data_IF_414484446871
#
_entry.id   IF_414484446871
#
_cell.length_a   1.000
_cell.length_b   1.000
_cell.length_c   1.000
_cell.angle_alpha   90.00
_cell.angle_beta   90.00
_cell.angle_gamma   90.00
#
_symmetry.space_group_name_H-M   'P 1'
#
loop_
_entity.id
_entity.type
_entity.pdbx_description
1 polymer ?
#
# COMPACT_ATOMS: atom_id res chain seq x y z
N UNK A 1 6.63 -8.15 -11.04
CA UNK A 1 7.91 -8.38 -11.02
C UNK A 1 8.05 -9.56 -9.85
N UNK A 2 8.24 -10.68 -10.27
CA UNK A 2 8.86 -11.85 -9.11
C UNK A 2 10.10 -11.42 -8.43
N UNK A 3 10.24 -11.98 -7.04
CA UNK A 3 11.58 -11.59 -6.26
C UNK A 3 12.65 -12.14 -6.81
N UNK A 4 12.39 -13.44 -7.77
CA UNK A 4 13.71 -13.87 -8.30
C UNK A 4 14.52 -13.34 -9.55
N UNK A 5 13.17 -12.16 -10.54
CA UNK A 5 13.16 -11.21 -11.39
C UNK A 5 14.13 -9.65 -10.78
N UNK A 6 13.75 -9.65 -9.77
CA UNK A 6 14.33 -8.38 -8.55
C UNK A 6 15.33 -8.91 -8.50
N UNK A 7 15.95 -10.23 -7.79
CA UNK A 7 17.19 -10.20 -7.61
C UNK A 7 18.22 -10.40 -8.93
N UNK A 8 17.35 -10.86 -9.95
CA UNK A 8 18.49 -11.23 -11.05
C UNK A 8 18.96 -9.26 -11.29
N UNK A 9 17.83 -8.52 -11.40
CA UNK A 9 17.90 -7.57 -12.15
C UNK A 9 19.19 -6.53 -11.29
N UNK A 10 19.22 -7.14 -9.40
CA UNK A 10 19.83 -6.26 -8.69
C UNK A 10 21.19 -6.73 -9.13
N UNK A 11 21.35 -8.26 -9.29
CA UNK A 11 23.03 -8.83 -9.57
C UNK A 11 23.42 -8.49 -10.92
N UNK A 12 22.82 -8.06 -11.64
CA UNK A 12 22.83 -7.92 -13.10
C UNK A 12 23.57 -6.23 -13.49
N UNK A 13 23.09 -5.55 -12.62
CA UNK A 13 23.34 -4.07 -13.16
C UNK A 13 24.93 -3.93 -11.94
N UNK A 14 24.79 -4.61 -10.80
CA UNK A 14 25.81 -4.90 -9.97
C UNK A 14 27.15 -5.67 -10.97
N UNK A 15 27.21 -6.62 -11.51
CA UNK A 15 27.77 -7.16 -11.82
C UNK A 15 28.03 -5.92 -13.50
N UNK A 16 27.32 -5.61 -13.97
CA UNK A 16 27.75 -4.10 -15.07
C UNK A 16 28.58 -3.33 -14.14
N UNK A 17 28.46 -2.66 -13.34
CA UNK A 17 29.25 -1.24 -12.32
C UNK A 17 30.48 -1.87 -12.31
N UNK A 18 30.43 -3.29 -11.81
CA UNK A 18 32.14 -3.77 -11.57
C UNK A 18 32.39 -3.74 -12.57
N UNK A 19 32.00 -4.57 -13.96
CA UNK A 19 32.81 -4.89 -15.28
C UNK A 19 33.34 -3.40 -15.77
N UNK A 20 32.39 -3.03 -16.03
CA UNK A 20 32.71 -1.71 -16.53
C UNK A 20 33.64 -0.07 -15.71
N UNK A 21 33.67 -0.56 -14.32
CA UNK A 21 34.37 -0.15 -13.83
C UNK A 21 35.97 -0.34 -13.99
N UNK A 22 35.77 -1.81 -13.74
CA UNK A 22 37.76 -2.33 -14.26
C UNK A 22 37.76 -2.12 -15.55
N UNK A 23 36.70 -2.01 -16.34
CA UNK A 23 37.31 -1.94 -17.51
C UNK A 23 37.87 -0.41 -18.46
N UNK A 24 37.20 0.22 -17.19
CA UNK A 24 37.90 2.10 -17.32
C UNK A 24 39.05 2.15 -16.73
N UNK A 25 39.52 1.45 -15.42
CA UNK A 25 41.17 1.47 -15.30
C UNK A 25 41.85 0.94 -15.83
N UNK A 26 41.91 -0.20 -16.57
CA UNK A 26 42.48 -0.86 -17.12
C UNK A 26 42.75 -0.38 -18.77
N UNK A 27 41.66 0.18 -19.43
CA UNK A 27 41.80 0.62 -20.93
C UNK A 27 41.61 2.53 -20.87
N UNK A 28 42.51 2.94 -20.69
CA UNK A 28 42.71 4.62 -20.92
C UNK A 28 42.13 5.16 -22.21
N UNK A 29 42.01 4.53 -23.23
CA UNK A 29 41.53 4.80 -24.46
C UNK A 29 39.86 4.69 -24.75
N UNK A 30 39.16 3.63 -23.96
CA UNK A 30 38.19 3.86 -23.80
C UNK A 30 37.25 4.26 -22.33
N UNK A 31 38.15 5.10 -21.42
CA UNK A 31 37.79 5.56 -20.19
C UNK A 31 36.91 6.46 -20.03
N UNK A 32 36.72 7.34 -21.18
CA UNK A 32 35.58 7.75 -20.79
C UNK A 32 33.96 7.32 -21.01
N UNK A 33 34.00 6.24 -21.99
CA UNK A 33 33.06 5.23 -22.16
C UNK A 33 32.46 4.57 -21.27
N UNK A 34 33.53 3.83 -20.79
CA UNK A 34 33.58 2.76 -19.85
C UNK A 34 32.83 3.39 -18.35
N UNK A 35 33.41 4.50 -18.33
CA UNK A 35 33.05 5.12 -16.87
C UNK A 35 31.52 5.74 -17.12
N UNK A 36 30.82 6.10 -17.86
CA UNK A 36 29.77 6.83 -18.38
C UNK A 36 28.51 5.72 -17.93
N UNK A 37 28.94 4.33 -18.68
CA UNK A 37 28.32 3.14 -18.60
C UNK A 37 28.37 2.46 -17.22
N UNK A 38 29.39 3.09 -16.52
CA UNK A 38 29.83 2.30 -15.08
C UNK A 38 28.57 3.07 -14.17
N UNK A 39 28.82 4.60 -14.28
CA UNK A 39 28.36 5.71 -13.52
C UNK A 39 26.19 5.92 -13.96
N UNK A 40 26.15 5.01 -14.95
CA UNK A 40 24.49 4.69 -15.36
C UNK A 40 24.10 3.40 -14.65
N UNK A 41 25.01 2.88 -14.65
CA UNK A 41 24.70 1.47 -14.35
C UNK A 41 24.56 1.74 -12.88
N UNK A 42 25.28 2.41 -12.03
CA UNK A 42 24.78 3.00 -10.32
C UNK A 42 23.38 3.82 -10.10
N UNK A 43 23.45 5.04 -11.33
CA UNK A 43 22.47 5.16 -10.90
C UNK A 43 21.20 4.85 -11.20
N UNK A 44 20.86 3.87 -12.50
CA UNK A 44 19.81 2.84 -12.51
C UNK A 44 19.72 1.90 -11.56
N UNK A 45 20.22 1.68 -10.54
CA UNK A 45 20.70 0.26 -9.39
C UNK A 45 20.28 1.92 -8.05
N UNK A 46 20.88 2.69 -8.16
CA UNK A 46 20.24 4.06 -7.16
C UNK A 46 18.52 3.89 -7.33
N UNK A 47 17.96 4.29 -8.56
CA UNK A 47 16.74 4.52 -8.41
C UNK A 47 16.15 3.80 -8.18
N UNK A 48 16.24 2.10 -8.84
CA UNK A 48 15.62 0.79 -8.37
C UNK A 48 15.63 0.35 -6.76
N UNK A 49 17.06 0.60 -5.99
CA UNK A 49 16.94 0.60 -4.64
C UNK A 49 15.66 1.33 -4.07
N UNK A 50 15.87 2.82 -4.52
CA UNK A 50 15.11 4.03 -3.77
C UNK A 50 13.78 3.91 -4.32
N UNK A 51 13.05 3.18 -5.29
CA UNK A 51 11.75 2.59 -5.30
C UNK A 51 11.51 1.37 -4.25
N UNK A 52 12.12 0.44 -4.59
CA UNK A 52 11.78 -0.39 -3.71
C UNK A 52 11.83 -0.46 -2.02
N UNK A 53 12.73 0.03 -1.95
CA UNK A 53 12.89 1.43 0.04
C UNK A 53 11.38 1.84 0.37
N UNK A 54 11.38 2.91 -0.62
CA UNK A 54 9.94 3.93 -1.14
C UNK A 54 8.85 3.05 -1.08
N UNK A 55 8.36 1.73 -1.11
CA UNK A 55 7.46 0.78 -1.41
C UNK A 55 7.56 0.38 0.10
N UNK A 56 8.42 -0.24 0.91
CA UNK A 56 8.76 -0.60 2.09
C UNK A 56 8.82 0.42 3.23
N UNK A 57 9.04 1.62 2.86
CA UNK A 57 8.96 2.49 3.76
C UNK A 57 7.49 3.09 3.68
N UNK A 58 6.78 3.31 2.81
CA UNK A 58 5.63 3.56 2.68
C UNK A 58 4.53 2.69 3.29
N UNK A 59 4.55 1.37 3.01
CA UNK A 59 3.68 0.41 3.83
C UNK A 59 4.04 0.35 4.78
N UNK A 60 5.48 0.40 5.87
CA UNK A 60 5.68 0.72 7.08
C UNK A 60 5.06 1.62 7.89
N UNK A 61 5.41 3.09 6.97
CA UNK A 61 4.77 3.91 7.52
C UNK A 61 3.23 4.47 7.67
N UNK A 62 2.50 3.90 6.80
CA UNK A 62 1.49 3.33 6.95
C UNK A 62 0.73 2.49 7.91
N UNK A 63 1.47 1.40 8.20
CA UNK A 63 1.33 0.28 9.18
C UNK A 63 1.62 1.13 10.90
N UNK A 64 2.64 1.91 10.99
CA UNK A 64 3.37 2.47 12.07
C UNK A 64 2.29 4.18 12.43
N UNK A 65 1.52 4.77 11.30
CA UNK A 65 0.84 5.39 11.57
C UNK A 65 -0.81 4.78 12.10
N UNK A 66 -1.24 3.80 11.15
CA UNK A 66 -2.60 3.48 11.73
C UNK A 66 -2.30 1.91 12.21
N UNK A 67 -0.96 1.39 13.51
CA UNK A 67 -1.36 0.61 14.16
C UNK A 67 -2.98 0.20 14.97
N UNK A 68 -3.60 -0.51 14.42
CA UNK A 68 -4.81 -0.63 14.07
C UNK A 68 -4.90 -2.25 14.91
N UNK A 69 -3.71 -2.69 15.39
CA UNK A 69 -3.39 -4.16 16.25
C UNK A 69 -3.26 -4.08 17.66
N UNK A 70 -4.09 -2.87 17.85
CA UNK A 70 -3.58 -2.87 19.58
C UNK A 70 -2.25 -2.79 20.42
N UNK A 71 -1.57 -3.23 19.43
CA UNK A 71 -0.03 -3.27 20.46
C UNK A 71 0.83 -1.97 20.54
N UNK A 72 0.54 -1.23 20.07
CA UNK A 72 1.07 0.62 20.27
C UNK A 72 1.08 1.61 20.98
N UNK A 73 0.28 1.35 21.68
CA UNK A 73 0.15 1.60 23.58
C UNK A 73 0.03 1.53 25.04
N UNK A 74 0.03 0.72 25.76
CA UNK A 74 -0.37 0.43 26.76
C UNK A 74 -1.03 1.54 27.45
N UNK A 75 -2.15 1.78 27.00
CA UNK A 75 -3.09 2.91 27.60
C UNK A 75 -3.65 2.54 28.74
N UNK A 76 -3.26 2.59 30.11
CA UNK A 76 -3.97 2.15 31.43
C UNK A 76 -5.63 1.91 30.87
N UNK A 77 -6.09 3.63 30.55
CA UNK A 77 -7.46 3.25 30.35
C UNK A 77 -7.96 2.09 29.14
N UNK A 78 -7.49 1.61 28.61
CA UNK A 78 -8.00 0.55 27.77
C UNK A 78 -7.63 -0.66 28.24
N UNK A 79 -6.42 -0.86 28.81
CA UNK A 79 -6.19 -1.94 29.65
C UNK A 79 -7.35 -2.13 30.41
N UNK A 80 -7.65 -1.07 31.21
CA UNK A 80 -8.50 -1.35 32.37
C UNK A 80 -9.96 -2.04 31.70
N UNK A 81 -10.42 -1.22 30.94
CA UNK A 81 -11.76 -1.51 30.15
C UNK A 81 -11.26 -2.94 29.67
N UNK A 82 -10.39 -3.84 29.15
CA UNK A 82 -10.22 -5.27 28.32
C UNK A 82 -9.95 -6.11 29.90
N UNK A 83 -9.58 -5.72 31.69
CA UNK A 83 -10.18 -6.06 32.35
C UNK A 83 -11.41 -5.99 32.72
N UNK A 84 -12.18 -5.40 32.92
CA UNK A 84 -13.60 -4.65 33.26
C UNK A 84 -14.36 -6.17 31.61
N UNK A 85 -13.93 -6.00 31.15
CA UNK A 85 -14.64 -7.21 29.92
C UNK A 85 -13.92 -8.73 30.16
N UNK A 86 -12.92 -8.99 30.48
CA UNK A 86 -12.45 -10.04 31.06
C UNK A 86 -13.88 -11.10 32.31
N UNK A 87 -13.99 -9.44 33.19
CA UNK A 87 -14.58 -9.73 34.58
C UNK A 87 -15.95 -10.22 34.02
N UNK A 88 -16.08 -10.33 32.49
CA UNK A 88 -17.64 -10.57 32.65
C UNK A 88 -18.78 -9.01 32.36
N UNK A 89 -18.41 -8.25 32.36
CA UNK A 89 -19.25 -7.00 32.87
C UNK A 89 -18.85 -6.29 31.41
N UNK A 90 -19.45 -6.70 30.24
CA UNK A 90 -19.38 -6.49 28.82
C UNK A 90 -19.83 -5.06 28.59
N UNK A 91 -20.96 -4.54 29.11
CA UNK A 91 -21.73 -3.24 29.00
C UNK A 91 -20.42 -2.21 29.32
N UNK A 92 -19.85 -2.15 30.76
CA UNK A 92 -19.03 -1.33 31.04
C UNK A 92 -17.92 -1.45 30.46
N UNK A 93 -17.24 -2.77 30.08
CA UNK A 93 -16.22 -2.54 29.10
C UNK A 93 -16.49 -1.72 28.19
N UNK A 94 -17.59 -2.09 27.32
CA UNK A 94 -18.31 -1.17 26.08
C UNK A 94 -18.05 0.75 26.38
N UNK A 95 -18.60 0.61 27.51
CA UNK A 95 -18.87 2.29 28.06
C UNK A 95 -16.96 2.85 27.92
N UNK A 96 -16.16 2.06 28.89
CA UNK A 96 -14.87 2.56 28.88
C UNK A 96 -14.11 2.84 27.65
N UNK A 97 -14.69 1.63 26.92
CA UNK A 97 -13.76 1.72 25.45
C UNK A 97 -14.35 2.82 24.52
N UNK A 98 -15.94 2.97 24.50
CA UNK A 98 -16.18 4.04 24.08
C UNK A 98 -15.84 6.17 24.55
N UNK A 99 -15.51 6.17 26.12
CA UNK A 99 -15.19 6.75 26.34
C UNK A 99 -13.31 7.12 25.75
N UNK A 100 -12.38 5.82 25.87
CA UNK A 100 -11.01 5.70 25.41
C UNK A 100 -11.34 6.50 23.85
N UNK A 101 -11.82 5.53 22.77
CA UNK A 101 -12.39 6.05 21.64
C UNK A 101 -12.57 7.25 21.30
N UNK A 102 -13.57 8.01 22.49
CA UNK A 102 -13.73 9.24 22.49
C UNK A 102 -12.38 10.51 22.11
N UNK A 103 -11.48 10.16 22.99
CA UNK A 103 -10.34 10.91 23.45
C UNK A 103 -9.18 10.55 22.04
N UNK A 104 -9.39 9.37 21.71
CA UNK A 104 -8.34 8.83 20.63
C UNK A 104 -9.26 8.06 19.58
N UNK A 105 -9.50 9.03 18.67
CA UNK A 105 -10.77 8.64 17.71
C UNK A 105 -9.89 8.13 16.28
N UNK A 106 -8.80 8.06 16.23
CA UNK A 106 -7.57 7.72 15.31
C UNK A 106 -7.54 5.92 15.46
N UNK A 107 -7.76 5.20 16.97
CA UNK A 107 -7.50 4.08 17.00
C UNK A 107 -8.90 3.24 16.61
N UNK A 108 -8.91 3.12 15.70
CA UNK A 108 -10.20 2.84 14.76
C UNK A 108 -10.35 1.24 15.55
N UNK A 109 -9.16 0.16 16.19
CA UNK A 109 -9.29 -1.14 16.38
C UNK A 109 -10.03 -1.15 18.17
N UNK A 110 -10.10 0.46 18.57
CA UNK A 110 -10.87 -0.01 19.95
C UNK A 110 -12.54 0.05 18.88
N UNK A 111 -13.24 0.89 18.39
CA UNK A 111 -14.30 0.50 17.52
C UNK A 111 -14.57 -0.68 17.50
N UNK A 112 -13.39 -0.89 16.42
CA UNK A 112 -13.87 -3.06 15.70
C UNK A 112 -14.00 -3.56 17.24
N UNK A 113 -13.01 -3.19 18.51
CA UNK A 113 -13.47 -4.24 19.46
C UNK A 113 -14.71 -3.87 20.38
N UNK A 114 -15.24 -2.55 20.21
CA UNK A 114 -16.69 -2.97 20.42
C UNK A 114 -17.79 -3.20 19.85
N UNK A 115 -17.30 -3.62 18.85
CA UNK A 115 -18.27 -4.19 17.65
C UNK A 115 -18.26 -5.52 17.77
N UNK A 116 -17.02 -6.19 18.41
CA UNK A 116 -16.84 -7.46 18.58
C UNK A 116 -17.48 -7.89 19.51
N UNK A 117 -17.40 -7.19 21.03
CA UNK A 117 -17.69 -7.40 22.17
C UNK A 117 -19.58 -7.54 22.19
N UNK A 118 -19.99 -6.60 21.16
CA UNK A 118 -21.68 -6.59 20.70
C UNK A 118 -21.69 -7.75 19.96
N UNK A 119 -21.12 -8.61 18.88
CA UNK A 119 -21.26 -9.84 18.10
C UNK A 119 -21.08 -10.82 19.07
N UNK A 120 -20.01 -10.71 20.03
CA UNK A 120 -19.41 -12.38 20.65
C UNK A 120 -20.14 -12.40 22.16
N UNK A 121 -20.01 -11.43 22.68
CA UNK A 121 -20.11 -11.57 24.33
C UNK A 121 -21.98 -11.31 24.29
N UNK A 122 -22.61 -10.40 23.43
CA UNK A 122 -23.97 -9.42 23.70
C UNK A 122 -24.44 -10.41 23.14
N UNK A 123 -24.20 -10.99 21.71
CA UNK A 123 -24.40 -11.64 20.71
C UNK A 123 -26.18 -10.73 19.84
N UNK A 124 -25.50 -9.39 19.90
CA UNK A 124 -26.30 -8.37 19.62
C UNK A 124 -26.14 -8.56 17.84
N UNK A 125 -26.05 -8.94 17.17
CA UNK A 125 -25.77 -8.81 15.56
C UNK A 125 -26.14 -7.07 15.13
N UNK A 126 -27.36 -6.57 15.20
CA UNK A 126 -27.06 -5.52 15.35
C UNK A 126 -26.75 -4.37 15.63
N UNK A 127 -26.51 -4.50 16.70
CA UNK A 127 -25.47 -3.43 17.40
C UNK A 127 -24.62 -3.57 16.36
N UNK A 128 -23.40 -4.81 16.78
CA UNK A 128 -22.39 -4.87 16.34
C UNK A 128 -22.18 -4.64 14.10
N UNK A 129 -23.58 -4.39 13.97
CA UNK A 129 -23.61 -4.12 12.19
C UNK A 129 -23.19 -2.62 12.51
N UNK A 130 -23.93 -1.64 13.34
CA UNK A 130 -23.82 -0.43 13.37
C UNK A 130 -22.41 0.07 13.67
N UNK A 131 -21.66 -0.85 14.39
CA UNK A 131 -20.58 -0.09 14.71
C UNK A 131 -19.58 -0.39 13.44
N UNK A 132 -19.55 -1.89 13.21
CA UNK A 132 -18.46 -1.94 11.70
C UNK A 132 -19.04 -0.66 10.67
N UNK A 133 -20.61 -0.33 10.49
CA UNK A 133 -20.67 0.75 9.36
C UNK A 133 -19.82 1.84 9.38
N UNK A 134 -20.08 2.06 11.11
CA UNK A 134 -18.84 3.69 11.04
C UNK A 134 -17.33 2.98 11.29
N UNK A 135 -16.98 2.30 11.45
CA UNK A 135 -15.70 1.39 11.40
C UNK A 135 -15.09 1.57 9.52
N UNK A 136 -15.85 1.65 9.05
CA UNK A 136 -16.06 1.28 7.16
C UNK A 136 -16.01 3.04 6.42
N UNK A 137 -16.42 3.76 7.23
CA UNK A 137 -16.28 5.26 7.14
C UNK A 137 -15.17 6.00 7.54
N UNK A 138 -14.09 5.49 8.34
CA UNK A 138 -12.83 5.54 8.43
C UNK A 138 -12.07 5.21 7.23
N UNK A 139 -10.84 5.74 7.17
CA UNK A 139 -10.02 5.33 6.13
C UNK A 139 -9.07 4.54 6.64
N UNK A 140 -9.04 3.16 5.94
CA UNK A 140 -8.91 2.09 6.53
C UNK A 140 -8.22 1.84 4.98
N UNK A 141 -6.89 0.59 5.30
CA UNK A 141 -6.02 0.47 4.23
C UNK A 141 -7.18 -1.11 3.52
N UNK A 142 -6.99 -0.84 1.68
CA UNK A 142 -8.24 -1.39 1.02
C UNK A 142 -8.07 -3.06 1.62
N UNK A 143 -6.80 -3.89 1.76
CA UNK A 143 -7.50 -5.33 2.12
C UNK A 143 -7.93 -4.93 3.35
N UNK A 144 -7.55 -4.36 4.62
CA UNK A 144 -8.47 -4.49 5.95
C UNK A 144 -9.95 -3.98 5.49
N UNK A 145 -10.14 -2.87 4.99
CA UNK A 145 -11.06 -2.18 4.92
C UNK A 145 -12.12 -3.72 3.97
N UNK A 146 -11.61 -4.44 3.20
CA UNK A 146 -12.23 -5.21 2.55
C UNK A 146 -12.56 -6.48 3.70
N UNK A 147 -11.92 -6.95 4.26
CA UNK A 147 -12.25 -8.33 5.34
C UNK A 147 -13.21 -7.21 6.56
N UNK A 148 -12.93 -6.18 6.79
CA UNK A 148 -14.44 -6.03 7.70
C UNK A 148 -15.72 -5.63 7.12
N UNK A 149 -15.81 -5.28 6.13
CA UNK A 149 -16.53 -5.37 4.58
C UNK A 149 -17.49 -7.02 4.64
N UNK A 150 -16.57 -7.84 4.54
CA UNK A 150 -16.78 -9.10 4.36
C UNK A 150 -17.62 -9.61 6.19
N UNK A 151 -17.01 -8.57 6.77
CA UNK A 151 -17.54 -9.68 7.67
C UNK A 151 -19.10 -8.79 8.56
N UNK A 152 -19.29 -7.35 8.07
CA UNK A 152 -20.49 -6.69 7.98
C UNK A 152 -21.66 -7.68 7.00
N UNK A 153 -20.79 -8.01 5.59
CA UNK A 153 -21.93 -8.71 5.10
C UNK A 153 -22.80 -9.82 5.54
N UNK A 154 -21.52 -10.46 6.81
CA UNK A 154 -22.41 -12.06 7.47
C UNK A 154 -22.95 -11.46 8.33
N UNK A 155 -22.89 -10.15 9.02
CA UNK A 155 -23.75 -9.91 9.62
C UNK A 155 -25.50 -9.41 9.43
N UNK A 156 -25.04 -8.75 8.09
CA UNK A 156 -26.29 -8.80 7.22
C UNK A 156 -26.91 -9.63 6.74
N UNK A 157 -26.76 -10.73 6.62
CA UNK A 157 -27.30 -11.66 6.33
C UNK A 157 -27.69 -12.52 7.56
N UNK A 158 -27.01 -12.50 8.82
CA UNK A 158 -27.54 -13.04 10.14
C UNK A 158 -28.88 -12.10 10.83
N UNK A 159 -28.97 -10.62 10.38
CA UNK A 159 -30.06 -9.82 10.39
C UNK A 159 -30.89 -10.17 9.16
N UNK A 160 -31.37 -10.44 8.18
CA UNK A 160 -32.07 -10.79 7.02
C UNK A 160 -31.86 -9.57 5.78
N UNK A 161 -30.53 -8.87 5.48
CA UNK A 161 -30.88 -7.73 5.00
C UNK A 161 -30.11 -8.19 4.06
N UNK A 162 -30.45 -9.13 3.03
CA UNK A 162 -29.54 -9.67 2.17
C UNK A 162 -29.21 -8.72 1.08
N UNK A 163 -30.38 -7.54 0.65
CA UNK A 163 -30.14 -7.18 -0.35
C UNK A 163 -28.59 -6.09 0.13
N UNK A 164 -28.68 -5.90 1.66
CA UNK A 164 -27.38 -4.80 1.97
C UNK A 164 -26.17 -5.43 1.56
N UNK A 165 -26.32 -6.85 2.35
CA UNK A 165 -25.04 -8.10 2.28
C UNK A 165 -24.72 -7.91 0.62
N UNK A 166 -25.70 -8.17 -0.67
CA UNK A 166 -25.14 -8.37 -1.97
C UNK A 166 -24.96 -7.35 -2.67
N UNK A 167 -25.48 -5.90 -2.19
CA UNK A 167 -25.12 -4.54 -2.40
C UNK A 167 -23.47 -4.06 -1.81
N UNK A 168 -22.63 -4.81 -0.93
CA UNK A 168 -21.92 -4.76 -0.11
C UNK A 168 -20.48 -5.46 -0.82
N UNK A 169 -21.28 -6.77 -0.95
CA UNK A 169 -20.39 -7.58 -1.53
C UNK A 169 -20.21 -7.34 -2.86
N UNK A 170 -20.71 -6.34 -3.84
CA UNK A 170 -20.91 -6.13 -5.03
C UNK A 170 -20.09 -5.28 -5.28
N UNK A 171 -20.05 -3.95 -3.81
CA UNK A 171 -19.06 -2.65 -3.87
C UNK A 171 -17.73 -3.45 -3.46
N UNK A 172 -17.09 -4.63 -2.82
CA UNK A 172 -15.87 -5.04 -2.41
C UNK A 172 -15.67 -5.44 -3.81
N UNK A 173 -16.21 -6.50 -4.50
CA UNK A 173 -15.48 -7.10 -5.58
C UNK A 173 -15.50 -6.21 -6.92
N UNK A 174 -16.01 -5.08 -7.08
CA UNK A 174 -15.80 -3.99 -7.62
C UNK A 174 -14.81 -2.71 -7.55
N UNK A 175 -15.06 -2.01 -6.37
CA UNK A 175 -14.00 -0.86 -6.07
C UNK A 175 -12.83 -1.73 -5.23
N UNK A 176 -12.77 -2.85 -5.15
CA UNK A 176 -11.68 -3.35 -4.33
C UNK A 176 -11.25 -4.72 -5.00
N UNK A 177 -11.02 -4.89 -6.20
CA UNK A 177 -10.82 -6.07 -7.07
C UNK A 177 -9.87 -6.83 -6.95
N UNK A 178 -8.55 -6.37 -6.70
CA UNK A 178 -7.52 -7.09 -6.20
C UNK A 178 -6.90 -7.36 -5.02
N UNK A 179 -8.08 -7.21 -3.89
CA UNK A 179 -8.04 -7.66 -2.86
C UNK A 179 -8.94 -9.08 -2.26
N UNK A 180 -7.94 -9.74 -1.92
CA UNK A 180 -8.79 -11.10 -1.38
C UNK A 180 -10.00 -11.13 -1.09
N UNK A 181 -9.91 -10.41 0.02
CA UNK A 181 -11.54 -9.85 -0.15
C UNK A 181 -12.23 -10.16 -0.69
N UNK A 182 -12.30 -9.07 -2.08
CA UNK A 182 -13.20 -9.06 -3.47
C UNK A 182 -12.60 -10.10 -4.28
N UNK A 183 -12.01 -11.57 -3.94
CA UNK A 183 -12.11 -12.54 -4.39
C UNK A 183 -12.94 -13.45 -3.48
N UNK A 184 -13.20 -13.02 -2.44
CA UNK A 184 -14.11 -14.01 -1.36
C UNK A 184 -15.42 -13.50 -2.18
N UNK A 185 -15.84 -12.35 -2.52
CA UNK A 185 -17.09 -11.36 -2.63
C UNK A 185 -17.41 -12.28 -3.93
N UNK A 186 -16.68 -12.51 -4.67
CA UNK A 186 -17.30 -13.27 -5.83
C UNK A 186 -17.72 -14.45 -5.85
N UNK A 187 -16.61 -15.25 -4.91
CA UNK A 187 -17.49 -16.75 -5.13
C UNK A 187 -18.56 -16.38 -4.26
N UNK A 188 -19.15 -15.91 -3.47
CA UNK A 188 -20.17 -15.52 -2.46
C UNK A 188 -21.62 -14.90 -3.66
N UNK A 189 -21.16 -14.23 -4.50
CA UNK A 189 -21.86 -13.58 -5.81
C UNK A 189 -21.93 -14.89 -7.01
N UNK A 190 -20.69 -15.61 -6.91
CA UNK A 190 -20.99 -16.20 -8.10
C UNK A 190 -20.63 -15.84 -9.76
N UNK A 191 -19.50 -15.01 -9.50
CA UNK A 191 -18.83 -14.05 -10.49
C UNK A 191 -17.67 -14.59 -10.95
N UNK A 192 -17.30 -14.51 -12.25
CA UNK A 192 -15.74 -14.95 -12.93
C UNK A 192 -14.84 -14.33 -11.86
N UNK A 193 -13.78 -15.01 -11.94
CA UNK A 193 -12.18 -14.06 -11.13
C UNK A 193 -12.18 -13.32 -12.06
N UNK A 194 -11.68 -11.78 -12.58
CA UNK A 194 -11.53 -11.37 -12.98
C UNK A 194 -10.29 -11.58 -13.46
N UNK A 195 -9.73 -11.66 -15.05
CA UNK A 195 -8.57 -11.88 -15.83
C UNK A 195 -7.34 -11.14 -14.74
N UNK A 196 -6.12 -11.79 -14.85
CA UNK A 196 -4.77 -10.91 -14.28
C UNK A 196 -4.88 -9.51 -15.04
N UNK A 197 -5.19 -8.26 -14.86
CA UNK A 197 -4.81 -7.19 -15.34
C UNK A 197 -3.35 -7.12 -15.92
N UNK A 198 -3.39 -6.69 -16.89
CA UNK A 198 -1.41 -7.01 -17.60
C UNK A 198 -1.20 -5.81 -16.67
N UNK A 199 0.16 -5.89 -16.37
CA UNK A 199 1.11 -5.68 -15.04
C UNK A 199 0.65 -3.73 -15.71
N UNK A 200 -0.29 -1.97 -15.58
CA UNK A 200 -0.32 -1.27 -16.07
C UNK A 200 1.10 -1.27 -17.10
N UNK A 201 1.31 -1.31 -18.52
CA UNK A 201 2.35 -0.48 -18.73
C UNK A 201 2.74 1.05 -18.42
N UNK A 202 4.03 1.29 -18.08
CA UNK A 202 4.69 2.86 -17.46
C UNK A 202 3.32 3.52 -18.73
N UNK A 203 2.62 4.30 -18.16
CA UNK A 203 2.31 5.62 -18.89
C UNK A 203 3.30 6.51 -19.75
N UNK A 204 3.32 6.03 -20.95
CA UNK A 204 3.61 6.81 -22.28
C UNK A 204 3.63 8.42 -21.62
N UNK A 205 5.02 8.80 -20.70
CA UNK A 205 4.79 10.26 -20.84
C UNK A 205 4.57 11.09 -22.06
N UNK A 206 3.23 12.49 -22.38
CA UNK A 206 3.09 12.94 -23.73
C UNK A 206 4.37 13.31 -24.56
N UNK A 207 4.53 12.83 -26.14
CA UNK A 207 5.48 13.47 -26.53
C UNK A 207 5.71 14.96 -26.58
N UNK A 208 6.99 15.44 -25.92
CA UNK A 208 7.31 16.49 -25.96
C UNK A 208 7.64 16.61 -27.82
N UNK A 209 6.78 17.80 -28.05
CA UNK A 209 6.87 18.56 -29.32
C UNK A 209 8.43 18.93 -29.93
N UNK A 210 8.99 18.54 -30.90
CA UNK A 210 10.50 19.13 -31.78
C UNK A 210 10.60 20.55 -30.90
N UNK A 211 12.13 20.59 -29.81
CA UNK A 211 12.70 21.15 -29.36
C UNK A 211 13.30 22.43 -30.20
N UNK A 212 13.10 23.95 -30.20
CA UNK A 212 13.40 24.89 -31.02
C UNK A 212 14.86 24.64 -31.25
N UNK A 213 15.68 25.21 -32.02
CA UNK A 213 17.07 24.67 -32.67
C UNK A 213 18.28 25.69 -31.55
N UNK A 214 19.02 25.09 -31.00
CA UNK A 214 20.41 25.57 -30.45
C UNK A 214 20.73 26.97 -30.62
N UNK A 215 20.76 27.67 -29.57
CA UNK A 215 21.60 29.19 -30.14
C UNK A 215 22.63 29.16 -29.92
N UNK A 216 22.86 29.93 -31.14
CA UNK A 216 24.30 30.09 -32.01
C UNK A 216 25.39 30.49 -31.48
N UNK A 217 26.64 29.48 -30.69
CA UNK A 217 28.05 29.68 -30.18
C UNK A 217 28.50 31.05 -30.45
N UNK A 218 28.92 31.50 -29.60
CA UNK A 218 29.74 33.02 -29.76
C UNK A 218 30.44 32.95 -31.18
N UNK A 219 30.24 34.07 -31.73
CA UNK A 219 30.91 34.01 -33.01
C UNK A 219 32.37 34.12 -32.70
N UNK A 220 33.43 33.51 -33.38
CA UNK A 220 35.08 33.92 -33.32
C UNK A 220 35.57 34.62 -34.25
N UNK A 221 36.37 35.85 -34.50
CA UNK A 221 37.04 36.36 -35.77
C UNK A 221 37.44 35.62 -36.55
N UNK A 222 37.33 36.48 -37.54
CA UNK A 222 37.98 35.27 -38.71
C UNK A 222 39.15 35.05 -38.64
N UNK A 223 39.74 34.18 -38.80
CA UNK A 223 41.13 33.94 -38.43
C UNK A 223 41.19 32.60 -37.77
N UNK A 224 40.80 32.14 -37.33
CA UNK A 224 40.63 31.25 -35.97
C UNK A 224 40.53 29.77 -36.18
N UNK A 225 39.86 29.08 -37.70
CA UNK A 225 39.50 27.90 -37.95
C UNK A 225 40.35 26.44 -37.94
N UNK A 226 40.51 25.79 -37.14
CA UNK A 226 42.04 24.48 -37.11
C UNK A 226 41.50 24.37 -38.55
N UNK A 227 42.23 24.40 -39.20
CA UNK A 227 42.38 23.14 -40.66
C UNK A 227 42.11 21.65 -40.53
N UNK A 228 41.50 21.07 -41.13
CA UNK A 228 41.36 19.88 -41.39
C UNK A 228 42.73 18.60 -41.64
#
# INVERSE_FOLDING_TARGET
MSAIVRIAAYLGLAACAVLFGLSALKNRAAMGTNGALCFGSLVALGLLVARDISRLIGEHAVEFLYNDEGAGQKDPEYEKAEEVWKNGDHLEAIRMLREYYEKNPREVHVALRIAEIYETNLNNPLAAALEYEEVLKKPLPRERWGWRAIHLCNLYHKLGQTNKANALLERIATEYSTTAAAKKAREKLGWPEPAPEPEAAPEAKPAEGPEPPPPAGPALPPGFRPKK
#
